data_IF_458737690161
#
_entry.id   IF_458737690161
#
_cell.length_a   1.000
_cell.length_b   1.000
_cell.length_c   1.000
_cell.angle_alpha   90.00
_cell.angle_beta   90.00
_cell.angle_gamma   90.00
#
_symmetry.space_group_name_H-M   'P 1'
#
loop_
_entity.id
_entity.type
_entity.pdbx_description
1 polymer ?
#
# COMPACT_ATOMS: atom_id res chain seq x y z
N UNK A 1 6.89 -4.61 -7.09
CA UNK A 1 7.88 -3.93 -7.48
C UNK A 1 8.37 -3.39 -5.81
N UNK A 2 9.64 -3.79 -5.86
CA UNK A 2 10.62 -3.23 -4.55
C UNK A 2 11.18 -2.21 -5.12
N UNK A 3 10.78 -1.17 -4.58
CA UNK A 3 11.61 0.88 -4.85
C UNK A 3 13.15 0.37 -4.16
N UNK A 4 14.13 0.59 -4.29
CA UNK A 4 15.41 0.84 -4.23
C UNK A 4 15.16 2.23 -3.10
N UNK A 5 15.77 2.12 -1.92
CA UNK A 5 16.38 3.41 -0.88
C UNK A 5 16.47 4.30 -1.40
N UNK A 6 17.34 4.61 -2.20
CA UNK A 6 18.22 5.88 -2.48
C UNK A 6 16.96 6.37 -3.52
N UNK A 7 15.99 5.48 -4.29
CA UNK A 7 14.70 6.25 -5.34
C UNK A 7 13.42 6.46 -4.28
N UNK A 8 13.30 6.45 -2.74
CA UNK A 8 12.79 6.62 -1.80
C UNK A 8 13.03 8.01 -1.25
N UNK A 9 14.60 8.29 -1.25
CA UNK A 9 14.78 9.06 -0.22
C UNK A 9 14.35 10.74 -0.93
N UNK A 10 14.08 10.58 -2.41
CA UNK A 10 13.92 12.09 -3.64
C UNK A 10 12.36 12.25 -2.88
N UNK A 11 11.51 11.24 -2.83
CA UNK A 11 10.09 11.72 -2.19
C UNK A 11 9.90 11.89 -0.91
N UNK A 12 10.63 10.91 -0.15
CA UNK A 12 10.25 11.16 1.48
C UNK A 12 10.56 12.69 2.03
N UNK A 13 11.29 13.61 1.42
CA UNK A 13 11.37 15.15 1.71
C UNK A 13 10.60 16.48 0.81
N UNK A 14 9.96 15.32 -0.38
CA UNK A 14 8.75 16.19 -0.83
C UNK A 14 7.74 16.07 -0.48
N UNK A 15 7.62 14.79 -0.12
CA UNK A 15 5.74 14.38 0.20
C UNK A 15 5.53 14.26 1.90
N UNK A 16 6.46 14.60 2.62
CA UNK A 16 6.38 14.38 4.17
C UNK A 16 6.64 13.92 5.02
N UNK A 17 6.66 12.64 4.40
CA UNK A 17 6.85 11.14 4.85
C UNK A 17 8.04 10.36 5.35
N UNK A 18 8.42 10.09 6.19
CA UNK A 18 9.37 9.32 6.27
C UNK A 18 9.54 8.20 5.25
N UNK A 19 10.60 8.12 5.10
CA UNK A 19 11.43 6.46 4.14
C UNK A 19 10.92 5.45 4.51
N UNK A 20 11.40 4.83 5.57
CA UNK A 20 10.82 3.60 6.25
C UNK A 20 9.22 3.05 5.91
N UNK A 21 8.20 4.50 6.26
CA UNK A 21 6.86 4.35 5.91
C UNK A 21 6.53 4.27 4.53
N UNK A 22 7.22 4.70 3.34
CA UNK A 22 7.04 4.92 2.35
C UNK A 22 7.53 3.06 1.56
N UNK A 23 8.80 2.80 2.33
CA UNK A 23 9.29 1.61 2.14
C UNK A 23 8.12 0.62 2.24
N UNK A 24 7.22 0.48 3.19
CA UNK A 24 6.19 0.19 3.88
C UNK A 24 5.23 -0.32 2.99
N UNK A 25 5.02 1.55 2.70
CA UNK A 25 3.56 1.08 1.51
C UNK A 25 3.76 0.68 0.08
N UNK A 26 4.97 1.22 -0.27
CA UNK A 26 5.82 0.68 -1.23
C UNK A 26 5.38 -1.18 -1.78
N UNK A 27 5.69 -1.50 -0.34
CA UNK A 27 5.59 -3.51 -0.38
C UNK A 27 4.16 -3.75 -0.22
N UNK A 28 3.28 -2.99 0.19
CA UNK A 28 2.17 -3.50 0.81
C UNK A 28 1.01 -3.05 -0.85
N UNK A 29 1.50 -2.41 -1.18
CA UNK A 29 0.77 -1.83 -2.62
C UNK A 29 1.37 -2.94 -3.84
N UNK A 30 2.25 -3.03 -3.51
CA UNK A 30 3.19 -4.57 -4.51
C UNK A 30 2.28 -5.51 -4.09
N UNK A 31 1.95 -6.32 -2.83
CA UNK A 31 1.46 -7.43 -2.62
C UNK A 31 -0.13 -7.07 -2.87
N UNK A 32 -0.88 -6.29 -1.93
CA UNK A 32 -2.43 -5.95 -3.00
C UNK A 32 -2.07 -5.97 -4.54
N UNK A 33 -1.48 -5.45 -5.04
CA UNK A 33 -1.72 -5.48 -6.59
C UNK A 33 -1.57 -6.69 -7.30
N UNK A 34 -0.44 -7.88 -6.63
CA UNK A 34 -0.19 -9.35 -6.75
C UNK A 34 -1.59 -10.28 -6.76
N UNK A 35 -2.43 -9.59 -5.38
CA UNK A 35 -3.76 -10.58 -5.17
C UNK A 35 -4.54 -10.15 -6.17
N UNK A 36 -4.60 -9.27 -6.29
CA UNK A 36 -5.41 -8.61 -7.25
C UNK A 36 -5.97 -9.02 -9.14
N UNK A 37 -4.33 -9.88 -8.90
CA UNK A 37 -4.11 -10.11 -10.55
C UNK A 37 -3.95 -11.77 -10.71
N UNK A 38 -4.16 -12.14 -8.94
CA UNK A 38 -4.24 -13.89 -8.68
C UNK A 38 -5.84 -14.02 -8.75
N UNK A 39 -6.34 -15.14 -9.98
CA UNK A 39 -7.63 -15.53 -9.76
C UNK A 39 -8.31 -15.85 -8.96
N UNK A 40 -7.07 -16.82 -8.44
CA UNK A 40 -7.92 -17.77 -7.07
C UNK A 40 -8.38 -16.32 -5.72
N UNK A 41 -7.30 -15.73 -5.60
CA UNK A 41 -7.28 -14.78 -4.41
C UNK A 41 -8.36 -13.26 -4.98
N UNK A 42 -8.66 -13.07 -5.79
CA UNK A 42 -8.94 -11.54 -5.95
C UNK A 42 -10.88 -11.56 -5.82
N UNK A 43 -11.63 -12.73 -5.84
CA UNK A 43 -12.36 -13.11 -5.19
C UNK A 43 -12.95 -13.58 -4.02
N UNK A 44 -11.52 -13.98 -3.42
CA UNK A 44 -11.85 -14.09 -2.14
C UNK A 44 -11.27 -13.24 -0.58
N UNK A 45 -10.25 -12.43 -1.27
CA UNK A 45 -9.87 -11.67 -0.30
C UNK A 45 -10.59 -9.88 -0.45
N UNK A 46 -11.33 -9.22 0.70
CA UNK A 46 -11.75 -7.97 0.46
C UNK A 46 -11.11 -7.06 1.40
N UNK A 47 -10.43 -6.17 0.49
CA UNK A 47 -9.47 -5.50 1.32
C UNK A 47 -10.70 -4.13 2.08
N UNK A 48 -10.21 -3.93 3.77
CA UNK A 48 -10.94 -3.03 4.67
C UNK A 48 -10.04 -2.19 5.62
N UNK A 49 -10.72 -1.60 6.71
CA UNK A 49 -10.10 -0.93 7.24
C UNK A 49 -9.32 0.83 6.47
N UNK A 50 -8.33 0.77 7.60
CA UNK A 50 -7.61 2.09 7.19
C UNK A 50 -6.86 2.26 5.69
N UNK A 51 -5.92 1.24 4.88
CA UNK A 51 -5.76 0.33 4.01
C UNK A 51 -6.96 1.03 2.77
N UNK A 52 -8.10 0.50 2.37
CA UNK A 52 -9.08 0.72 1.75
C UNK A 52 -9.44 1.56 1.87
N UNK A 53 -9.57 2.81 2.72
CA UNK A 53 -9.82 4.17 2.97
C UNK A 53 -8.90 5.03 2.46
N UNK A 54 -7.31 4.30 2.65
CA UNK A 54 -6.74 5.38 2.07
C UNK A 54 -6.31 5.20 0.52
N UNK A 55 -6.74 4.18 0.17
CA UNK A 55 -6.26 3.97 -1.41
C UNK A 55 -7.01 4.18 -2.18
N UNK A 56 -8.87 4.07 -1.99
CA UNK A 56 -9.85 4.10 -2.33
C UNK A 56 -10.81 5.45 -2.47
N UNK A 57 -10.52 6.06 -1.21
CA UNK A 57 -11.26 7.27 -0.79
C UNK A 57 -10.67 8.37 -0.04
N UNK A 58 -9.52 8.36 -0.42
CA UNK A 58 -8.43 9.39 0.18
C UNK A 58 -7.26 9.92 -0.76
N UNK A 59 -6.84 10.80 -1.02
CA UNK A 59 -5.89 11.86 -1.99
C UNK A 59 -4.45 11.63 -1.06
N UNK A 60 -4.40 10.98 -0.01
CA UNK A 60 -3.23 10.61 0.68
C UNK A 60 -2.97 11.54 1.59
N UNK A 61 -3.84 11.95 2.80
CA UNK A 61 -3.42 12.75 4.11
C UNK A 61 -2.67 11.60 4.80
N UNK A 62 -2.93 10.86 5.08
CA UNK A 62 -1.88 9.97 6.29
C UNK A 62 -2.02 8.64 5.26
N UNK A 63 -0.59 8.23 5.37
CA UNK A 63 -0.24 7.01 4.65
C UNK A 63 -0.66 5.78 5.51
N UNK A 64 -1.42 4.60 5.33
CA UNK A 64 -1.67 3.38 6.12
C UNK A 64 -0.69 2.48 5.70
N UNK A 65 -0.12 1.65 6.19
CA UNK A 65 0.77 0.72 5.87
C UNK A 65 0.98 -0.86 6.87
N UNK A 66 -0.48 -0.68 7.36
CA UNK A 66 -1.08 -1.81 8.17
C UNK A 66 -1.92 -2.54 6.73
N UNK A 67 -2.47 -3.93 6.77
CA UNK A 67 -2.89 -4.54 6.02
C UNK A 67 -4.74 -4.68 6.88
N UNK A 68 -5.32 -5.04 6.57
CA UNK A 68 -6.62 -5.59 7.11
C UNK A 68 -7.84 -6.29 5.86
N UNK A 69 -7.51 -7.41 5.55
CA UNK A 69 -8.55 -8.39 4.89
C UNK A 69 -9.11 -9.27 5.28
N UNK A 70 -10.57 -9.45 5.14
CA UNK A 70 -11.31 -10.11 5.16
C UNK A 70 -11.04 -11.76 3.80
N UNK A 71 -11.68 -12.76 4.81
CA UNK A 71 -12.05 -13.94 3.45
C UNK A 71 -13.55 -14.33 3.33
N UNK A 72 -13.62 -13.95 2.44
CA UNK A 72 -14.99 -14.01 1.89
C UNK A 72 -15.43 -15.99 1.51
#
# INVERSE_FOLDING_TARGET
>A
MRLPRKTLFRPSGQIGYRQGILQKGSILLSFLYGVSRNEDLSSRFALKGGSAINLLLLRIPRLSVDIDIDYL
#
